data_IF_337146337621
#
_entry.id   IF_337146337621
#
_cell.length_a   1.000
_cell.length_b   1.000
_cell.length_c   1.000
_cell.angle_alpha   90.00
_cell.angle_beta   90.00
_cell.angle_gamma   90.00
#
_symmetry.space_group_name_H-M   'P 1'
#
loop_
_entity.id
_entity.type
_entity.pdbx_description
1 polymer ?
#
# COMPACT_ATOMS: atom_id res chain seq x y z
N UNK A 1 13.15 -28.00 -4.43
CA UNK A 1 13.11 -26.79 -3.67
C UNK A 1 11.84 -27.10 -3.37
N UNK A 2 11.50 -26.93 -2.51
CA UNK A 2 10.32 -26.12 -1.63
C UNK A 2 10.24 -24.79 -2.30
N UNK A 3 9.10 -24.22 -2.81
CA UNK A 3 8.69 -22.87 -2.83
C UNK A 3 8.38 -22.60 -2.10
N UNK A 4 9.25 -21.36 -1.11
CA UNK A 4 9.34 -20.58 -0.15
C UNK A 4 8.76 -19.39 -0.62
N UNK A 5 8.02 -19.52 -1.44
CA UNK A 5 6.90 -18.32 -2.23
C UNK A 5 5.67 -17.80 -0.69
N UNK A 6 6.03 -16.26 -1.02
CA UNK A 6 5.10 -15.95 0.37
C UNK A 6 3.46 -15.39 -0.79
N UNK A 7 2.57 -15.88 -0.02
CA UNK A 7 0.81 -15.72 0.04
C UNK A 7 0.71 -14.62 0.62
N UNK A 8 -0.36 -13.83 0.16
CA UNK A 8 -1.13 -13.35 1.48
C UNK A 8 -2.90 -13.83 1.02
N UNK A 9 -3.22 -14.64 1.52
CA UNK A 9 -4.67 -15.31 1.97
C UNK A 9 -5.33 -14.16 2.37
N UNK A 10 -5.43 -13.29 3.14
CA UNK A 10 -6.33 -11.80 3.30
C UNK A 10 -5.83 -11.14 4.19
N UNK A 11 -6.90 -10.18 3.48
CA UNK A 11 -6.51 -8.41 4.33
C UNK A 11 -7.29 -7.93 4.81
N UNK A 12 -7.51 -7.64 6.17
CA UNK A 12 -8.39 -6.65 6.38
C UNK A 12 -7.98 -4.86 6.55
N UNK A 13 -9.12 -4.26 6.47
CA UNK A 13 -9.06 -2.86 6.61
C UNK A 13 -9.83 -2.03 5.52
N UNK A 14 -9.18 -0.63 5.36
CA UNK A 14 -8.71 -0.25 6.20
C UNK A 14 -8.58 0.64 7.75
N UNK A 15 -8.06 0.18 8.44
CA UNK A 15 -8.35 1.08 10.21
C UNK A 15 -7.68 2.09 10.31
N UNK A 16 -8.59 3.14 11.10
CA UNK A 16 -7.64 4.21 11.54
C UNK A 16 -7.40 3.90 12.73
N UNK A 17 -5.91 4.35 12.90
CA UNK A 17 -5.40 4.26 13.87
C UNK A 17 -5.65 5.63 14.97
N UNK A 18 -6.24 4.96 16.71
CA UNK A 18 -5.85 6.23 17.33
C UNK A 18 -4.93 7.33 17.46
N UNK A 19 -5.11 8.62 17.36
CA UNK A 19 -4.07 9.46 17.15
C UNK A 19 -2.60 9.75 16.59
N UNK A 20 -3.12 8.97 15.26
CA UNK A 20 -1.99 8.54 13.88
C UNK A 20 -2.91 8.80 12.98
N UNK A 21 -1.84 9.44 11.95
CA UNK A 21 -2.43 10.07 10.63
C UNK A 21 -2.38 8.82 10.01
N UNK A 22 -2.68 8.15 10.43
CA UNK A 22 -2.08 7.01 9.04
C UNK A 22 -3.22 5.82 8.85
N UNK A 23 -3.46 5.06 7.80
CA UNK A 23 -3.85 4.26 7.47
C UNK A 23 -3.53 2.80 7.98
N UNK A 24 -4.41 2.01 8.71
CA UNK A 24 -4.06 0.36 8.84
C UNK A 24 -4.58 -0.74 8.40
N UNK A 25 -3.62 -1.62 7.61
CA UNK A 25 -4.24 -3.18 7.48
C UNK A 25 -3.75 -4.19 8.05
N UNK A 26 -4.70 -5.12 8.16
CA UNK A 26 -3.94 -6.53 8.61
C UNK A 26 -3.79 -7.38 7.71
N UNK A 27 -2.41 -7.95 7.11
CA UNK A 27 -2.65 -9.06 6.20
C UNK A 27 -2.13 -10.10 7.18
N UNK A 28 -3.01 -11.15 6.40
CA UNK A 28 -2.65 -12.71 6.62
C UNK A 28 -1.53 -13.48 5.58
N UNK A 29 -0.29 -13.91 5.72
CA UNK A 29 0.70 -14.33 5.12
C UNK A 29 0.73 -15.93 5.39
N UNK A 30 1.32 -16.28 4.37
CA UNK A 30 1.52 -17.69 4.52
C UNK A 30 2.55 -17.92 3.56
N UNK A 31 3.90 -19.04 4.66
CA UNK A 31 4.82 -19.58 3.39
C UNK A 31 4.48 -21.18 3.13
N UNK A 32 5.03 -21.75 2.60
CA UNK A 32 4.59 -23.27 2.33
C UNK A 32 5.57 -24.02 3.69
N UNK A 33 6.67 -23.53 4.05
CA UNK A 33 7.74 -23.75 5.02
C UNK A 33 6.33 -23.69 6.64
N UNK A 34 5.25 -22.71 6.99
CA UNK A 34 4.89 -22.44 8.01
C UNK A 34 3.61 -23.50 8.15
N UNK A 35 3.16 -23.84 9.64
CA UNK A 35 2.46 -24.41 9.75
C UNK A 35 1.15 -23.90 9.74
N UNK A 36 1.49 -22.16 9.83
CA UNK A 36 -0.23 -21.31 10.01
C UNK A 36 -0.07 -19.93 9.63
N UNK A 37 -0.87 -19.11 9.41
CA UNK A 37 -0.51 -17.86 8.53
C UNK A 37 -0.16 -16.97 9.58
N UNK A 38 0.67 -15.86 9.38
CA UNK A 38 1.00 -14.88 10.28
C UNK A 38 0.65 -13.89 9.60
N UNK A 39 0.30 -12.69 10.52
CA UNK A 39 -0.82 -11.00 10.50
C UNK A 39 0.93 -10.20 10.63
N UNK A 40 0.76 -9.39 9.47
CA UNK A 40 1.31 -8.95 9.21
C UNK A 40 1.18 -6.77 9.14
N UNK A 41 1.08 -6.18 10.69
CA UNK A 41 0.35 -4.97 9.74
C UNK A 41 0.83 -3.86 8.94
N UNK A 42 0.63 -3.64 8.37
CA UNK A 42 1.05 -2.38 7.38
C UNK A 42 0.11 -1.34 7.80
N UNK A 43 1.00 0.22 7.92
CA UNK A 43 0.68 1.29 8.32
C UNK A 43 0.91 2.25 6.75
N UNK A 44 -0.15 2.82 6.98
CA UNK A 44 -0.19 4.25 5.76
C UNK A 44 0.08 5.46 6.39
N UNK A 45 0.79 5.94 6.09
CA UNK A 45 0.98 7.57 6.41
C UNK A 45 -0.33 8.22 5.35
N UNK A 46 -1.13 8.94 5.94
CA UNK A 46 -1.54 9.93 5.20
C UNK A 46 -1.07 11.10 4.40
N UNK A 47 -0.06 11.85 4.38
CA UNK A 47 -0.21 12.45 3.77
C UNK A 47 0.83 12.08 3.22
N UNK A 48 2.28 11.74 3.88
CA UNK A 48 3.35 11.39 3.26
C UNK A 48 3.71 10.00 1.97
N UNK A 49 2.61 9.56 2.23
CA UNK A 49 2.54 8.35 1.43
C UNK A 49 1.27 8.51 0.51
N UNK A 50 0.00 8.39 0.99
CA UNK A 50 -1.35 8.37 0.40
C UNK A 50 -1.35 9.56 -0.90
N UNK A 51 -1.13 10.71 0.36
CA UNK A 51 -1.83 12.11 -0.63
C UNK A 51 -0.79 12.31 -1.90
N UNK A 52 0.52 11.79 -1.44
CA UNK A 52 1.28 12.19 -2.58
C UNK A 52 1.81 10.72 -3.61
N UNK A 53 0.76 10.09 -3.56
CA UNK A 53 0.59 8.77 -4.82
C UNK A 53 -0.41 9.18 -5.17
N UNK A 54 -1.75 10.03 -4.62
CA UNK A 54 -2.62 10.31 -5.33
C UNK A 54 -2.25 11.45 -6.12
N UNK A 55 -1.02 13.01 -5.84
CA UNK A 55 -0.95 13.63 -6.22
C UNK A 55 0.02 13.40 -7.30
N UNK A 56 0.74 12.10 -7.60
CA UNK A 56 1.74 11.64 -9.04
C UNK A 56 0.61 10.89 -9.38
N UNK A 57 -0.02 10.62 -9.29
CA UNK A 57 -1.07 9.15 -10.11
C UNK A 57 -2.16 10.76 -11.14
N UNK A 58 -2.59 11.45 -10.33
CA UNK A 58 -3.91 12.04 -10.92
C UNK A 58 -3.79 13.69 -10.76
N UNK A 59 -3.06 14.06 -10.38
CA UNK A 59 -2.81 15.57 -10.09
C UNK A 59 -3.59 16.12 -8.94
N UNK A 60 -4.05 17.34 -9.34
CA UNK A 60 -5.08 17.96 -8.80
C UNK A 60 -6.83 16.94 -9.19
N UNK A 61 -7.18 16.75 -8.04
CA UNK A 61 -8.26 15.99 -8.25
C UNK A 61 -9.57 16.22 -7.29
N UNK A 62 -10.50 16.62 -8.36
CA UNK A 62 -12.01 17.60 -7.91
C UNK A 62 -12.71 15.47 -7.98
N UNK A 63 -13.42 15.68 -6.82
CA UNK A 63 -14.24 14.10 -7.35
C UNK A 63 -15.41 14.52 -6.07
N UNK A 64 -16.22 13.91 -6.19
CA UNK A 64 -16.91 13.88 -4.78
C UNK A 64 -16.62 13.20 -3.53
N UNK A 65 -17.35 13.47 -2.68
CA UNK A 65 -16.60 13.11 -1.31
C UNK A 65 -16.87 11.18 -1.37
N UNK A 66 -17.85 10.64 -2.10
CA UNK A 66 -17.76 8.84 -1.71
C UNK A 66 -16.79 8.74 -2.85
N UNK A 67 -16.52 9.37 -3.82
CA UNK A 67 -15.49 9.06 -4.55
C UNK A 67 -14.00 9.36 -4.43
N UNK A 68 -13.88 10.34 -3.29
CA UNK A 68 -12.25 10.66 -2.66
C UNK A 68 -12.48 9.34 -1.33
N UNK A 69 -13.40 8.62 -1.30
CA UNK A 69 -13.27 8.05 0.07
C UNK A 69 -12.88 6.53 -0.76
N UNK A 70 -13.47 6.22 -1.88
CA UNK A 70 -13.02 5.10 -2.70
C UNK A 70 -11.91 5.17 -3.43
N UNK A 71 -11.39 6.05 -3.60
CA UNK A 71 -10.38 6.28 -4.31
C UNK A 71 -8.81 6.35 -2.95
N UNK A 72 -9.23 6.43 -2.03
CA UNK A 72 -8.13 7.03 -0.73
C UNK A 72 -8.49 5.19 -0.63
N UNK A 73 -9.45 4.31 -0.18
CA UNK A 73 -9.48 3.16 0.01
C UNK A 73 -8.60 1.97 -0.62
N UNK A 74 -8.58 2.60 -2.02
CA UNK A 74 -8.26 1.92 -3.24
C UNK A 74 -6.60 1.96 -3.09
N UNK A 75 -6.07 3.16 -2.93
CA UNK A 75 -5.01 3.53 -3.02
C UNK A 75 -4.07 3.03 -1.72
N UNK A 76 -4.85 3.56 -0.35
CA UNK A 76 -4.38 2.61 0.33
C UNK A 76 -4.38 1.30 0.67
N UNK A 77 -5.01 0.64 0.06
CA UNK A 77 -4.61 -1.08 0.09
C UNK A 77 -3.47 -1.34 -0.92
N UNK A 78 -3.71 -0.72 -2.12
CA UNK A 78 -2.30 -1.03 -3.06
C UNK A 78 -0.88 -0.37 -2.75
N UNK A 79 -0.93 0.42 -1.77
CA UNK A 79 0.15 1.30 -1.44
C UNK A 79 0.92 -0.12 0.08
N UNK A 80 -0.53 -0.58 0.57
CA UNK A 80 -0.14 -1.70 1.51
C UNK A 80 0.10 -2.44 1.10
N UNK A 81 -0.66 -3.29 -0.39
CA UNK A 81 0.02 -4.72 -0.78
C UNK A 81 1.75 -4.41 -1.14
N UNK A 82 2.16 -3.04 -2.01
CA UNK A 82 3.43 -2.90 -2.11
C UNK A 82 4.21 -3.09 -1.10
N UNK A 83 3.91 -2.36 -0.18
CA UNK A 83 4.65 -2.29 1.07
C UNK A 83 4.92 -4.02 1.46
N UNK A 84 3.85 -4.88 1.83
CA UNK A 84 4.45 -6.21 1.94
C UNK A 84 5.51 -6.56 0.79
N UNK A 85 5.56 -6.33 0.00
CA UNK A 85 6.05 -7.01 -1.06
C UNK A 85 7.75 -6.42 -1.05
N UNK A 86 8.11 -5.23 -0.10
CA UNK A 86 9.08 -4.69 0.03
C UNK A 86 9.39 -4.72 1.15
N UNK A 87 8.72 -5.05 2.47
CA UNK A 87 9.35 -6.22 3.45
C UNK A 87 9.47 -7.95 2.99
N UNK A 88 9.14 -8.10 2.13
CA UNK A 88 9.51 -9.59 1.86
C UNK A 88 11.03 -9.47 1.33
N UNK A 89 10.90 -8.33 0.00
CA UNK A 89 12.30 -8.22 -0.43
C UNK A 89 13.64 -7.82 0.80
N UNK A 90 13.09 -7.33 1.52
CA UNK A 90 14.29 -6.98 2.32
C UNK A 90 14.02 -8.34 3.80
N UNK A 91 13.64 -9.24 3.47
CA UNK A 91 13.55 -10.22 4.42
C UNK A 91 13.13 -9.80 5.84
N UNK A 92 12.26 -8.92 6.31
CA UNK A 92 11.35 -9.10 7.31
C UNK A 92 10.84 -10.04 7.53
N UNK A 93 10.00 -10.38 5.98
CA UNK A 93 8.85 -12.10 6.27
C UNK A 93 9.42 -13.11 5.89
N UNK A 94 10.77 -13.49 6.46
CA UNK A 94 11.62 -14.29 6.53
C UNK A 94 11.16 -15.49 7.75
N UNK A 95 10.93 -14.69 9.10
CA UNK A 95 10.93 -15.41 10.20
C UNK A 95 9.12 -15.54 10.34
N UNK A 96 8.84 -16.66 11.65
CA UNK A 96 7.36 -16.11 11.73
C UNK A 96 7.71 -15.30 12.98
N UNK A 97 6.76 -14.34 12.88
CA UNK A 97 7.01 -13.21 14.04
C UNK A 97 6.05 -12.02 13.99
N UNK A 98 5.29 -11.14 14.54
CA UNK A 98 4.82 -10.35 14.26
C UNK A 98 5.51 -9.21 13.51
N UNK A 99 4.89 -8.44 12.78
CA UNK A 99 5.36 -7.65 11.74
C UNK A 99 4.67 -6.57 11.64
N UNK A 100 5.32 -5.42 12.30
CA UNK A 100 4.88 -4.05 11.81
C UNK A 100 5.62 -3.27 10.42
N UNK A 101 4.94 -3.10 9.51
CA UNK A 101 5.46 -2.26 8.29
C UNK A 101 4.65 -0.40 8.95
N UNK A 102 5.91 -0.10 9.29
CA UNK A 102 5.53 1.24 9.81
C UNK A 102 5.59 2.02 7.91
N UNK A 103 4.78 3.55 8.50
CA UNK A 103 5.26 4.33 7.49
C UNK A 103 6.47 4.49 7.02
N UNK A 104 6.93 4.54 5.54
CA UNK A 104 8.04 4.68 5.13
C UNK A 104 8.20 6.34 5.35
N UNK A 105 8.29 6.72 6.85
CA UNK A 105 9.16 8.06 7.15
C UNK A 105 9.91 8.03 7.95
N UNK A 106 10.74 8.78 8.55
CA UNK A 106 11.93 8.55 9.84
C UNK A 106 12.82 7.66 9.59
N UNK A 107 12.74 6.89 10.19
CA UNK A 107 13.96 5.58 10.12
C UNK A 107 13.56 4.83 8.89
N UNK A 108 12.58 4.62 8.58
CA UNK A 108 12.04 4.21 7.01
C UNK A 108 12.12 4.41 5.96
N UNK A 109 12.19 5.88 6.11
CA UNK A 109 12.47 6.73 4.74
C UNK A 109 13.25 6.46 3.68
N UNK A 110 14.26 5.74 3.75
CA UNK A 110 15.26 4.93 2.67
C UNK A 110 14.41 3.38 2.09
N UNK A 111 13.38 3.22 2.59
CA UNK A 111 12.22 2.74 1.58
C UNK A 111 11.71 3.23 0.82
N UNK A 112 11.12 4.51 0.97
CA UNK A 112 10.23 5.75 0.23
C UNK A 112 10.49 5.44 -1.77
N UNK A 113 11.81 5.23 -1.65
CA UNK A 113 12.26 5.33 -3.14
C UNK A 113 11.60 4.21 -3.72
N UNK A 114 11.66 3.05 -2.79
CA UNK A 114 11.07 1.78 -3.73
C UNK A 114 9.59 1.81 -3.85
N UNK A 115 8.49 2.66 -3.07
CA UNK A 115 7.80 2.81 -3.11
C UNK A 115 7.27 4.05 -4.48
N UNK A 116 7.88 5.44 -4.54
CA UNK A 116 7.75 5.39 -6.03
C UNK A 116 8.36 5.07 -6.98
N UNK A 117 9.40 4.38 -7.07
CA UNK A 117 9.93 3.46 -8.34
C UNK A 117 8.37 2.25 -8.68
N UNK A 118 8.38 2.05 -7.96
CA UNK A 118 6.62 1.46 -7.69
C UNK A 118 5.46 2.28 -8.75
N UNK A 119 5.31 3.09 -8.20
CA UNK A 119 3.93 3.96 -8.93
C UNK A 119 4.25 4.35 -10.03
N UNK A 120 5.67 5.06 -10.42
CA UNK A 120 6.11 4.99 -11.68
C UNK A 120 6.15 3.98 -12.81
N UNK A 121 6.18 2.63 -12.05
CA UNK A 121 5.89 1.72 -13.21
C UNK A 121 4.68 1.07 -13.47
N UNK A 122 3.99 1.28 -12.57
CA UNK A 122 2.24 0.98 -12.41
C UNK A 122 1.43 2.34 -12.23
N UNK A 123 1.92 3.50 -13.48
CA UNK A 123 1.30 4.55 -12.99
C UNK A 123 0.18 4.07 -14.17
N UNK A 124 0.21 3.83 -15.22
CA UNK A 124 -1.04 3.34 -16.19
C UNK A 124 -2.11 2.55 -15.56
N UNK A 125 -1.21 1.58 -15.32
CA UNK A 125 -2.13 0.71 -14.63
C UNK A 125 -3.06 1.13 -13.24
N UNK A 126 -2.67 1.65 -12.76
CA UNK A 126 -3.20 2.26 -11.44
C UNK A 126 -4.12 3.42 -12.05
N UNK A 127 -3.76 4.30 -12.86
CA UNK A 127 -4.65 5.20 -13.46
C UNK A 127 -6.13 4.42 -13.95
N UNK A 128 -5.73 3.42 -14.90
CA UNK A 128 -7.02 2.81 -15.55
C UNK A 128 -7.22 1.89 -14.30
N UNK A 129 -7.26 1.15 -13.44
CA UNK A 129 -7.99 0.77 -12.23
C UNK A 129 -8.98 1.45 -11.59
N UNK A 130 -8.33 3.30 -11.23
CA UNK A 130 -9.15 4.27 -10.78
C UNK A 130 -10.36 4.83 -11.56
N UNK A 131 -9.80 4.43 -13.11
CA UNK A 131 -10.87 5.26 -14.02
C UNK A 131 -11.95 4.20 -14.08
N UNK A 132 -11.91 3.10 -13.49
CA UNK A 132 -12.39 2.18 -13.84
C UNK A 132 -13.67 1.79 -12.64
N UNK A 133 -12.93 2.19 -10.84
CA UNK A 133 -13.55 2.09 -9.99
C UNK A 133 -14.36 3.20 -9.41
N UNK A 134 -13.44 4.22 -9.44
CA UNK A 134 -14.01 5.31 -8.62
C UNK A 134 -14.90 6.30 -10.30
N UNK A 135 -14.39 6.03 -11.41
CA UNK A 135 -14.92 6.98 -12.86
C UNK A 135 -14.29 8.12 -12.40
N UNK A 136 -13.22 8.20 -12.19
CA UNK A 136 -11.83 9.94 -11.96
C UNK A 136 -11.42 9.72 -12.90
N UNK A 137 -11.32 10.41 -13.47
CA UNK A 137 -10.32 11.09 -15.06
C UNK A 137 -8.53 11.30 -14.30
N UNK A 138 -7.77 11.15 -14.40
CA UNK A 138 -6.54 11.86 -14.33
C UNK A 138 -6.34 13.24 -14.87
N UNK A 139 -6.10 14.27 -14.62
CA UNK A 139 -5.24 15.43 -15.28
C UNK A 139 -4.17 15.09 -14.50
N UNK A 140 -3.01 15.34 -15.81
CA UNK A 140 -1.55 15.28 -15.38
C UNK A 140 -1.49 16.57 -14.97
N UNK A 141 -0.44 16.66 -14.03
CA UNK A 141 -0.03 17.78 -13.59
C UNK A 141 0.60 18.65 -14.90
N UNK A 142 0.76 19.72 -14.95
CA UNK A 142 0.99 20.40 -16.07
C UNK A 142 2.49 20.47 -15.86
N UNK A 143 3.36 20.16 -16.85
CA UNK A 143 5.06 20.43 -16.92
C UNK A 143 5.28 21.66 -16.78
#
# INVERSE_FOLDING_TARGET
MLNDQLVISDVTGPFREPREPVLSYDYSIQRATWAATHAVRVKIAQAEELDYVKEKLLGTVTGSPGQQLMLNKFLSRKIGDQKVRIAEAEGWLKERGDVLVAPFTGSLAHYFPQLEAWVQAEQDTLRAEIKNLVGLVANPPAV
#
